data_IF_981079750857
#
_entry.id   IF_981079750857
#
_cell.length_a   1.000
_cell.length_b   1.000
_cell.length_c   1.000
_cell.angle_alpha   90.00
_cell.angle_beta   90.00
_cell.angle_gamma   90.00
#
_symmetry.space_group_name_H-M   'P 1'
#
loop_
_entity.id
_entity.type
_entity.pdbx_description
1 polymer ?
#
# COMPACT_ATOMS: atom_id res chain seq x y z
N UNK A 1 0.25 1.92 -19.21
CA UNK A 1 -0.62 2.19 -17.92
C UNK A 1 -1.34 3.22 -17.74
N UNK A 2 -0.90 4.74 -18.49
CA UNK A 2 -2.02 5.75 -18.33
C UNK A 2 -2.94 5.69 -19.60
N UNK A 3 -2.61 5.41 -20.87
CA UNK A 3 -3.33 4.93 -21.42
C UNK A 3 -4.97 4.07 -21.16
N UNK A 4 -4.93 2.57 -20.48
CA UNK A 4 -5.94 1.83 -19.75
C UNK A 4 -6.45 2.57 -18.42
N UNK A 5 -6.10 3.83 -17.66
CA UNK A 5 -6.54 4.77 -17.17
C UNK A 5 -7.49 5.49 -17.47
N UNK A 6 -7.25 6.12 -18.40
CA UNK A 6 -7.76 7.39 -19.68
C UNK A 6 -8.64 6.71 -20.27
N UNK A 7 -8.82 5.73 -21.17
CA UNK A 7 -9.09 4.83 -21.79
C UNK A 7 -10.88 4.15 -21.05
N UNK A 8 -10.85 4.37 -19.64
CA UNK A 8 -12.36 3.60 -19.43
C UNK A 8 -12.39 1.73 -19.24
N UNK A 9 -10.78 1.38 -19.78
CA UNK A 9 -10.57 -0.14 -19.23
C UNK A 9 -9.70 -0.05 -18.69
N UNK A 10 -10.13 -0.60 -16.98
CA UNK A 10 -8.70 -0.67 -16.13
C UNK A 10 -9.38 -2.25 -15.92
N UNK A 11 -7.66 -2.96 -16.20
CA UNK A 11 -8.08 -4.14 -15.98
C UNK A 11 -7.78 -4.71 -14.58
N UNK A 12 -8.17 -5.99 -14.14
CA UNK A 12 -8.51 -6.45 -12.43
C UNK A 12 -7.57 -6.55 -11.82
N UNK A 13 -6.17 -6.71 -12.14
CA UNK A 13 -4.75 -6.91 -11.98
C UNK A 13 -3.99 -6.47 -12.73
N UNK A 14 -2.93 -6.02 -12.02
CA UNK A 14 -1.22 -5.31 -12.65
C UNK A 14 -0.34 -5.95 -11.84
N UNK A 15 0.42 -6.43 -12.79
CA UNK A 15 2.17 -6.98 -12.13
C UNK A 15 3.02 -5.95 -12.51
N UNK A 16 3.44 -5.26 -11.60
CA UNK A 16 4.76 -4.70 -11.49
C UNK A 16 5.98 -5.20 -11.23
N UNK A 17 6.45 -5.89 -12.31
CA UNK A 17 8.30 -6.49 -13.01
C UNK A 17 9.34 -5.21 -13.25
N UNK A 18 10.67 -5.55 -12.14
CA UNK A 18 12.04 -5.00 -12.56
C UNK A 18 12.85 -5.39 -11.18
N UNK A 19 14.26 -4.66 -11.51
CA UNK A 19 14.63 -5.09 -10.26
C UNK A 19 14.34 -4.01 -9.22
N UNK A 20 15.49 -4.09 -7.73
CA UNK A 20 14.96 -3.75 -7.08
C UNK A 20 15.24 -1.96 -7.13
N UNK A 21 14.27 -1.16 -6.44
CA UNK A 21 14.46 1.01 -6.45
C UNK A 21 14.14 1.15 -7.62
N UNK A 22 13.08 0.55 -8.84
CA UNK A 22 12.93 1.01 -9.94
C UNK A 22 11.38 1.86 -9.11
N UNK A 23 10.85 1.93 -7.97
CA UNK A 23 9.64 2.58 -7.95
C UNK A 23 8.58 1.61 -8.07
N UNK A 24 8.62 0.20 -8.10
CA UNK A 24 7.72 -0.80 -8.18
C UNK A 24 6.12 -0.33 -7.29
N UNK A 25 6.38 -0.06 -5.84
CA UNK A 25 5.46 -0.13 -4.95
C UNK A 25 5.10 1.69 -5.55
N UNK A 26 5.61 2.20 -5.70
CA UNK A 26 5.38 4.20 -5.82
C UNK A 26 4.39 3.78 -7.09
N UNK A 27 4.73 2.76 -7.88
CA UNK A 27 3.70 3.13 -8.75
C UNK A 27 2.73 2.29 -8.89
N UNK A 28 2.64 1.49 -7.63
CA UNK A 28 1.24 0.33 -7.09
C UNK A 28 0.20 1.63 -6.67
N UNK A 29 0.93 2.42 -5.76
CA UNK A 29 0.50 3.24 -4.76
C UNK A 29 -0.20 4.33 -5.89
N UNK A 30 0.77 4.77 -6.92
CA UNK A 30 0.02 5.99 -7.54
C UNK A 30 -0.86 5.27 -8.99
N UNK A 31 -1.08 4.56 -8.94
CA UNK A 31 -2.73 3.75 -9.45
C UNK A 31 -3.56 3.79 -8.98
N UNK A 32 -3.62 3.63 -7.45
CA UNK A 32 -4.72 3.31 -6.22
C UNK A 32 -5.27 4.62 -5.76
N UNK A 33 -3.95 5.42 -5.93
CA UNK A 33 -4.52 6.75 -5.63
C UNK A 33 -5.23 7.01 -6.77
N UNK A 34 -4.78 7.58 -8.26
CA UNK A 34 -5.80 7.68 -9.40
C UNK A 34 -7.08 6.51 -9.18
N UNK A 35 -7.08 5.52 -9.02
CA UNK A 35 -8.58 4.68 -9.17
C UNK A 35 -9.38 5.25 -7.90
N UNK A 36 -8.87 5.88 -6.53
CA UNK A 36 -9.60 6.52 -5.54
C UNK A 36 -10.11 7.84 -5.49
N UNK A 37 -9.34 9.02 -6.98
CA UNK A 37 -9.43 10.26 -6.85
C UNK A 37 -10.92 10.41 -7.35
N UNK A 38 -11.95 11.27 -6.57
CA UNK A 38 -12.62 11.87 -7.22
C UNK A 38 -13.08 12.61 -8.68
N UNK A 39 -11.66 13.71 -8.44
CA UNK A 39 -11.97 14.04 -9.95
C UNK A 39 -10.19 13.83 -10.45
N UNK A 40 -10.25 12.96 -11.32
CA UNK A 40 -8.92 12.78 -12.05
C UNK A 40 -8.78 13.52 -13.37
N UNK A 41 -8.08 14.60 -13.40
CA UNK A 41 -7.19 15.19 -14.54
C UNK A 41 -7.55 14.02 -15.85
N UNK A 42 -7.64 14.79 -17.08
CA UNK A 42 -7.21 14.77 -18.38
C UNK A 42 -6.46 13.11 -18.72
N UNK A 43 -4.67 13.68 -18.01
CA UNK A 43 -3.83 12.34 -18.48
C UNK A 43 -3.45 11.36 -17.01
N UNK A 44 -4.61 10.67 -16.83
CA UNK A 44 -4.23 9.81 -15.74
C UNK A 44 -3.81 10.24 -14.08
N UNK A 45 -3.62 11.53 -14.31
CA UNK A 45 -3.08 12.44 -13.04
C UNK A 45 -4.03 12.55 -12.16
N UNK A 46 -3.89 11.97 -10.78
CA UNK A 46 -4.34 11.99 -9.79
C UNK A 46 -4.96 13.85 -9.03
N UNK A 47 -5.83 14.28 -9.09
CA UNK A 47 -5.21 15.50 -8.22
C UNK A 47 -5.09 16.12 -7.15
N UNK A 48 -4.55 15.44 -6.27
CA UNK A 48 -3.48 15.07 -5.18
C UNK A 48 -4.51 15.92 -3.89
N UNK A 49 -5.23 16.93 -4.33
CA UNK A 49 -6.47 17.40 -2.97
C UNK A 49 -7.25 16.53 -2.45
N UNK A 50 -7.96 15.62 -3.57
CA UNK A 50 -9.25 14.96 -3.09
C UNK A 50 -9.32 14.54 -1.16
N UNK A 51 -9.86 13.91 -0.63
CA UNK A 51 -9.92 13.33 0.14
C UNK A 51 -9.30 11.49 0.13
N UNK A 52 -10.21 11.05 -1.22
CA UNK A 52 -9.66 9.92 -2.00
C UNK A 52 -7.97 10.12 -2.07
N UNK A 53 -7.38 11.03 -2.73
CA UNK A 53 -6.35 11.01 -2.95
C UNK A 53 -5.01 11.47 -1.54
N UNK A 54 -5.59 12.43 -0.81
CA UNK A 54 -4.98 12.52 0.69
C UNK A 54 -4.78 10.89 1.29
N UNK A 55 -5.81 10.67 1.87
CA UNK A 55 -6.19 9.28 2.52
C UNK A 55 -5.58 7.94 1.85
N UNK A 56 -5.12 7.91 0.40
CA UNK A 56 -4.73 7.17 -0.43
C UNK A 56 -2.89 6.98 -0.06
N UNK A 57 -2.36 8.27 -0.37
CA UNK A 57 -1.19 8.81 -0.28
C UNK A 57 -0.55 8.61 1.27
N UNK A 58 -1.39 8.62 2.02
CA UNK A 58 -0.77 8.19 3.81
C UNK A 58 -0.96 6.99 4.19
N UNK A 59 -1.51 5.95 3.00
CA UNK A 59 -1.66 4.88 4.09
C UNK A 59 -3.00 4.06 4.29
N UNK A 60 -3.85 5.19 5.04
CA UNK A 60 -4.79 5.07 5.59
C UNK A 60 -6.47 4.80 5.06
N UNK A 61 -6.51 5.03 3.75
CA UNK A 61 -7.63 4.54 2.86
C UNK A 61 -8.47 3.07 3.47
N UNK A 62 -9.64 3.11 3.92
CA UNK A 62 -10.09 2.35 4.08
C UNK A 62 -10.56 0.99 3.19
N UNK A 63 -10.28 1.60 1.73
CA UNK A 63 -10.75 0.84 0.84
C UNK A 63 -9.52 0.51 0.09
N UNK A 64 -8.14 0.68 0.13
CA UNK A 64 -6.89 0.44 -0.15
C UNK A 64 -6.45 -0.25 0.62
N UNK A 65 -5.59 -1.50 0.82
CA UNK A 65 -5.49 -2.67 1.68
C UNK A 65 -3.75 -2.58 0.66
N UNK A 66 -2.61 -2.38 1.81
CA UNK A 66 -0.78 -2.85 1.74
C UNK A 66 -0.75 -4.39 2.61
N UNK A 67 -0.51 -4.67 1.27
CA UNK A 67 0.16 -6.15 2.33
C UNK A 67 1.53 -6.38 1.88
N UNK A 68 1.60 -6.89 3.14
CA UNK A 68 3.64 -6.95 3.25
C UNK A 68 3.49 -8.48 4.42
N UNK A 69 4.87 -9.09 4.19
CA UNK A 69 5.17 -10.10 5.70
C UNK A 69 4.79 -9.63 6.60
N UNK A 70 4.76 -9.93 7.37
CA UNK A 70 4.56 -9.57 8.92
C UNK A 70 5.28 -10.91 9.86
N UNK A 71 5.88 -10.23 10.77
CA UNK A 71 6.31 -11.55 11.43
C UNK A 71 5.50 -12.26 12.16
N UNK A 72 6.07 -13.76 12.27
CA UNK A 72 4.94 -15.06 12.74
C UNK A 72 5.19 -14.65 14.61
N UNK A 73 3.62 -13.91 14.90
CA UNK A 73 2.65 -14.11 16.36
C UNK A 73 2.94 -15.57 16.56
N UNK A 74 3.04 -15.70 17.83
CA UNK A 74 3.03 -16.83 18.38
C UNK A 74 1.17 -16.98 19.14
N UNK A 75 0.61 -17.70 18.73
CA UNK A 75 -0.65 -18.16 18.55
C UNK A 75 -1.21 -19.10 18.75
N UNK A 76 -1.79 -20.24 19.06
CA UNK A 76 -2.60 -21.13 18.22
C UNK A 76 -3.94 -21.20 18.06
N UNK A 77 -4.48 -20.17 18.26
CA UNK A 77 -5.56 -19.61 17.77
C UNK A 77 -5.98 -19.44 16.51
N UNK A 78 -6.54 -20.46 15.72
CA UNK A 78 -6.73 -20.46 13.93
C UNK A 78 -8.42 -19.71 13.66
N UNK A 79 -9.07 -18.99 14.34
CA UNK A 79 -10.14 -18.13 14.73
C UNK A 79 -10.50 -16.87 14.69
N UNK A 80 -9.52 -16.09 14.79
CA UNK A 80 -9.18 -14.95 14.82
C UNK A 80 -8.03 -14.09 13.43
N UNK A 81 -9.71 -13.67 12.74
CA UNK A 81 -9.56 -13.26 11.02
C UNK A 81 -8.15 -12.15 11.33
N UNK A 82 -8.12 -11.27 12.33
CA UNK A 82 -7.48 -9.95 12.43
C UNK A 82 -5.44 -10.24 12.59
N UNK A 83 -5.09 -10.60 12.02
CA UNK A 83 -3.33 -11.03 12.10
C UNK A 83 -2.83 -10.50 13.16
N UNK A 84 -3.30 -8.68 13.23
CA UNK A 84 -2.77 -7.78 14.32
C UNK A 84 -2.44 -7.81 15.65
N UNK A 85 -4.18 -9.20 16.11
CA UNK A 85 -4.09 -9.58 17.29
C UNK A 85 -3.12 -10.53 17.93
N UNK A 86 -1.89 -11.37 17.05
CA UNK A 86 -1.33 -12.13 17.12
C UNK A 86 0.28 -11.66 17.60
N UNK A 87 0.18 -10.26 17.69
CA UNK A 87 1.22 -8.94 17.57
C UNK A 87 1.62 -8.51 19.03
N UNK A 88 2.91 -8.15 19.26
CA UNK A 88 3.40 -7.98 20.76
C UNK A 88 2.83 -6.21 20.24
N UNK A 89 2.87 -4.92 21.52
CA UNK A 89 1.81 -4.02 21.04
C UNK A 89 3.84 -3.14 20.59
N UNK A 90 5.46 -3.18 20.81
CA UNK A 90 5.69 -3.16 20.35
C UNK A 90 6.09 -3.47 19.21
N UNK A 91 5.66 -4.66 18.46
CA UNK A 91 6.07 -5.14 17.25
C UNK A 91 4.83 -4.38 16.53
N UNK A 92 3.28 -4.20 16.78
CA UNK A 92 2.52 -3.25 15.98
C UNK A 92 3.40 -1.90 16.06
N UNK A 93 3.68 -1.22 17.40
CA UNK A 93 4.19 0.23 17.25
C UNK A 93 5.11 0.20 15.36
N UNK A 94 6.63 -0.81 15.88
CA UNK A 94 7.61 -0.41 14.63
C UNK A 94 6.64 -0.89 13.64
N UNK A 95 5.50 -1.55 13.21
CA UNK A 95 4.89 -1.88 12.03
C UNK A 95 4.03 -0.21 11.58
N UNK A 96 3.31 0.62 12.65
CA UNK A 96 3.01 1.70 12.42
C UNK A 96 3.94 2.71 12.10
N UNK A 97 5.26 2.46 12.81
CA UNK A 97 6.24 3.66 12.03
C UNK A 97 6.82 3.31 10.60
N UNK A 98 6.67 2.03 10.55
CA UNK A 98 7.37 2.08 8.95
C UNK A 98 6.20 2.51 7.92
N UNK A 99 5.11 1.82 8.35
CA UNK A 99 3.36 2.36 7.08
C UNK A 99 4.16 3.80 7.26
N UNK A 100 4.72 4.45 8.39
CA UNK A 100 4.42 6.21 8.12
C UNK A 100 5.70 6.85 7.28
N UNK A 101 6.50 5.97 7.51
CA UNK A 101 7.69 6.45 6.82
C UNK A 101 7.67 6.36 4.98
N UNK A 102 6.40 4.86 4.81
CA UNK A 102 6.40 4.78 3.69
C UNK A 102 5.39 5.59 3.32
N UNK A 103 4.54 6.61 4.27
CA UNK A 103 3.53 7.26 3.72
C UNK A 103 3.83 9.02 3.38
N UNK A 104 5.28 9.21 3.83
CA UNK A 104 6.42 10.18 4.20
C UNK A 104 6.89 9.72 2.39
N UNK A 105 7.84 9.05 2.45
CA UNK A 105 8.63 8.58 0.70
C UNK A 105 8.00 7.25 0.94
N UNK A 106 7.11 7.45 -0.53
CA UNK A 106 7.09 6.09 -1.41
C UNK A 106 7.70 5.39 -1.49
N UNK A 107 8.98 5.61 -2.04
CA UNK A 107 9.87 4.66 -2.15
C UNK A 107 10.87 4.32 -1.19
N UNK A 108 10.42 4.15 -0.06
CA UNK A 108 10.77 3.76 1.51
C UNK A 108 10.73 1.76 1.30
N UNK A 109 11.29 1.35 1.73
CA UNK A 109 10.83 -0.44 1.91
C UNK A 109 10.92 -0.51 2.95
N UNK A 110 9.71 -1.55 3.24
CA UNK A 110 9.18 -1.63 4.70
C UNK A 110 9.91 -2.84 5.19
N UNK A 111 10.92 -2.81 5.65
CA UNK A 111 11.51 -3.66 6.35
C UNK A 111 10.93 -3.88 7.97
N UNK A 112 10.71 -5.50 8.24
CA UNK A 112 10.51 -5.56 9.66
C UNK A 112 11.52 -6.94 10.07
N UNK A 113 12.01 -6.73 11.11
CA UNK A 113 13.23 -7.63 11.66
C UNK A 113 13.02 -8.38 11.74
N UNK A 114 11.25 -9.36 11.83
CA UNK A 114 11.52 -10.78 12.24
C UNK A 114 10.24 -10.89 11.09
N UNK A 115 10.14 -10.60 10.17
CA UNK A 115 9.22 -10.89 8.90
C UNK A 115 10.29 -11.79 8.33
N UNK A 116 10.02 -12.99 7.44
CA UNK A 116 11.04 -13.25 6.62
C UNK A 116 10.69 -12.76 5.00
N UNK A 117 11.10 -11.96 4.47
CA UNK A 117 11.10 -11.36 3.56
C UNK A 117 11.41 -12.30 1.94
N UNK A 118 10.27 -12.22 1.30
CA UNK A 118 10.54 -13.16 -0.07
C UNK A 118 10.83 -12.30 -1.48
#
# INVERSE_FOLDING_TARGET
>A
MRTALSGARVPHAWLFTGVEGVGKDAAAIAVATFLRCENPGPDATPCGICHGCTTTTSLRNANVRFVFALPSGKSEDSRSDSPLLKLNDAEISQIQEQIAMKASDPYHNISIPRAQQI
#
